data_IF_265890029481
#
_entry.id   IF_265890029481
#
_cell.length_a   1.000
_cell.length_b   1.000
_cell.length_c   1.000
_cell.angle_alpha   90.00
_cell.angle_beta   90.00
_cell.angle_gamma   90.00
#
_symmetry.space_group_name_H-M   'P 1'
#
loop_
_entity.id
_entity.type
_entity.pdbx_description
1 polymer ?
#
# COMPACT_ATOMS: atom_id res chain seq x y z
N UNK A 1 11.22 -0.80 19.01
CA UNK A 1 12.23 -0.47 18.20
C UNK A 1 13.72 -0.26 19.65
N UNK A 2 14.75 -0.38 19.40
CA UNK A 2 16.01 -0.30 20.14
C UNK A 2 16.55 1.13 20.25
N UNK A 3 16.50 2.04 21.38
CA UNK A 3 17.14 3.07 21.32
C UNK A 3 18.66 3.04 22.12
N UNK A 4 19.43 3.39 21.27
CA UNK A 4 21.13 3.15 21.43
C UNK A 4 21.39 4.66 21.95
N UNK A 5 22.07 4.62 23.42
CA UNK A 5 22.85 5.60 23.81
C UNK A 5 24.29 6.38 22.86
N UNK A 6 24.04 7.60 22.75
CA UNK A 6 24.47 8.59 22.21
C UNK A 6 25.70 8.49 21.99
N UNK A 7 26.33 7.79 23.37
CA UNK A 7 28.02 7.22 23.18
C UNK A 7 28.61 6.21 22.29
N UNK A 8 27.30 5.23 22.18
CA UNK A 8 27.79 3.98 21.15
C UNK A 8 27.15 4.50 19.82
N UNK A 9 27.15 5.68 19.45
CA UNK A 9 26.56 5.78 18.18
C UNK A 9 27.40 5.94 17.06
N UNK A 10 28.76 6.08 17.36
CA UNK A 10 29.65 7.15 16.21
C UNK A 10 31.08 6.45 16.89
N UNK A 11 31.68 6.01 15.97
CA UNK A 11 33.35 5.76 16.77
C UNK A 11 33.80 4.65 17.91
N UNK A 12 32.40 3.98 18.02
CA UNK A 12 33.00 2.89 18.89
C UNK A 12 34.09 1.63 18.64
N UNK A 13 33.95 1.20 16.98
CA UNK A 13 34.82 0.39 16.36
C UNK A 13 35.90 1.38 15.59
N UNK A 14 36.98 0.55 15.58
CA UNK A 14 38.37 1.29 14.97
C UNK A 14 38.30 1.33 13.38
N UNK A 15 36.96 1.24 12.99
CA UNK A 15 36.71 1.89 11.35
C UNK A 15 36.13 2.92 11.12
N UNK A 16 35.27 3.01 12.87
CA UNK A 16 34.55 4.15 13.60
C UNK A 16 33.12 4.32 12.87
N UNK A 17 32.58 3.26 13.44
CA UNK A 17 30.86 2.54 13.26
C UNK A 17 30.63 2.29 14.80
N UNK A 18 29.39 2.37 14.70
CA UNK A 18 28.74 2.64 16.46
C UNK A 18 27.85 0.68 16.35
N UNK A 19 27.20 0.95 17.54
CA UNK A 19 26.40 -0.52 17.83
C UNK A 19 25.25 -0.79 16.67
N UNK A 20 24.64 0.38 16.03
CA UNK A 20 23.41 0.50 15.30
C UNK A 20 23.94 -0.42 14.30
N UNK A 21 24.70 -0.01 13.15
CA UNK A 21 25.05 -0.75 12.22
C UNK A 21 26.02 -1.85 12.10
N UNK A 22 26.63 -1.92 13.59
CA UNK A 22 27.40 -3.25 13.74
C UNK A 22 26.30 -3.99 14.58
N UNK A 23 26.06 -4.25 15.84
CA UNK A 23 25.84 -5.18 16.76
C UNK A 23 24.26 -5.42 15.95
N UNK A 24 23.30 -4.08 15.96
CA UNK A 24 21.72 -4.07 16.16
C UNK A 24 21.37 -4.81 14.87
N UNK A 25 22.34 -4.20 14.04
CA UNK A 25 22.26 -4.67 12.32
C UNK A 25 22.33 -6.32 12.09
N UNK A 26 23.35 -6.72 12.45
CA UNK A 26 23.36 -7.94 13.01
C UNK A 26 22.48 -9.06 13.84
N UNK A 27 22.38 -8.60 14.48
CA UNK A 27 21.00 -9.06 15.37
C UNK A 27 19.87 -9.53 14.66
N UNK A 28 19.51 -7.99 14.28
CA UNK A 28 17.98 -8.08 13.94
C UNK A 28 17.77 -7.88 12.09
N UNK A 29 18.81 -7.35 11.55
CA UNK A 29 19.40 -6.58 10.48
C UNK A 29 17.69 -6.65 9.70
N UNK A 30 17.17 -6.48 8.65
CA UNK A 30 16.08 -5.54 8.70
C UNK A 30 14.33 -6.36 8.72
N UNK A 31 14.68 -6.50 10.12
CA UNK A 31 13.47 -6.87 10.94
C UNK A 31 12.44 -6.48 10.31
N UNK A 32 11.32 -6.79 10.00
CA UNK A 32 9.83 -5.61 9.96
C UNK A 32 8.47 -6.36 11.30
N UNK A 33 7.98 -4.85 12.04
CA UNK A 33 7.20 -5.28 12.95
C UNK A 33 5.95 -4.29 12.50
N UNK A 34 4.77 -5.51 12.93
CA UNK A 34 3.53 -5.67 12.57
C UNK A 34 2.69 -5.14 13.52
N UNK A 35 1.89 -4.85 13.44
CA UNK A 35 0.53 -3.81 14.43
C UNK A 35 0.08 -5.59 14.72
N UNK A 36 -0.40 -6.41 13.70
CA UNK A 36 -1.25 -7.42 14.07
C UNK A 36 -0.56 -8.47 13.00
N UNK A 37 -0.88 -9.95 13.73
CA UNK A 37 -0.30 -11.01 12.72
C UNK A 37 -1.34 -11.22 11.28
N UNK A 38 -2.48 -10.52 11.36
CA UNK A 38 -3.41 -10.38 10.27
C UNK A 38 -2.48 -9.63 9.33
N UNK A 39 -2.21 -8.37 9.38
CA UNK A 39 -1.36 -7.60 8.98
C UNK A 39 0.23 -8.25 8.13
N UNK A 40 0.48 -8.66 8.95
CA UNK A 40 1.75 -9.36 8.57
C UNK A 40 1.78 -10.25 7.56
N UNK A 41 0.71 -11.13 7.74
CA UNK A 41 0.27 -12.64 6.28
C UNK A 41 -0.16 -11.56 5.71
N UNK A 42 -1.00 -10.44 5.22
CA UNK A 42 -0.85 -10.08 3.91
C UNK A 42 -0.03 -9.41 3.62
N UNK A 43 0.89 -8.78 4.03
CA UNK A 43 2.00 -8.67 3.66
C UNK A 43 3.36 -9.48 3.55
N UNK A 44 3.13 -10.57 3.60
CA UNK A 44 4.40 -11.79 3.64
C UNK A 44 4.86 -11.52 2.52
N UNK A 45 4.32 -11.68 0.79
CA UNK A 45 5.33 -11.48 -0.27
C UNK A 45 6.06 -10.33 -0.15
N UNK A 46 6.25 -9.46 0.84
CA UNK A 46 6.96 -8.21 0.59
C UNK A 46 8.04 -8.26 1.70
N UNK A 47 7.47 -9.15 2.97
CA UNK A 47 8.72 -9.15 3.84
C UNK A 47 10.41 -10.15 3.02
N UNK A 48 11.41 -9.24 2.94
CA UNK A 48 12.15 -9.75 2.49
C UNK A 48 13.03 -10.72 3.62
N UNK A 49 12.81 -10.86 4.61
CA UNK A 49 13.80 -11.12 5.93
C UNK A 49 12.81 -12.06 6.90
N UNK A 50 13.21 -11.40 8.57
CA UNK A 50 12.05 -11.49 9.77
C UNK A 50 10.86 -10.98 9.58
N UNK A 51 10.03 -11.03 10.19
CA UNK A 51 9.20 -10.28 10.39
C UNK A 51 8.31 -10.40 12.00
N UNK A 52 7.90 -9.52 12.65
CA UNK A 52 7.25 -10.05 13.96
C UNK A 52 5.80 -9.01 14.11
N UNK A 53 5.24 -9.49 14.59
CA UNK A 53 3.96 -8.79 15.25
C UNK A 53 3.45 -8.47 16.83
N UNK A 54 3.19 -7.38 16.92
CA UNK A 54 2.97 -6.84 18.81
C UNK A 54 1.67 -7.61 19.18
N UNK A 55 0.96 -8.47 18.43
CA UNK A 55 0.04 -9.50 18.56
C UNK A 55 0.72 -10.84 19.39
N UNK A 56 2.04 -10.83 19.00
CA UNK A 56 2.73 -12.38 18.75
C UNK A 56 3.07 -12.98 17.85
N UNK A 57 2.99 -12.68 16.76
CA UNK A 57 2.97 -13.76 15.18
C UNK A 57 4.58 -13.40 15.52
N UNK A 58 5.56 -14.38 15.27
CA UNK A 58 6.58 -14.42 14.18
C UNK A 58 7.16 -15.26 13.11
N UNK A 59 7.69 -14.41 12.58
CA UNK A 59 8.58 -15.05 11.41
C UNK A 59 9.95 -15.14 11.24
N UNK A 60 10.69 -16.19 11.18
CA UNK A 60 11.95 -16.40 11.35
C UNK A 60 12.73 -15.69 9.67
N UNK A 61 14.06 -15.32 9.77
CA UNK A 61 14.60 -14.79 8.10
C UNK A 61 14.71 -16.01 7.47
N UNK A 62 14.36 -17.24 7.50
CA UNK A 62 14.22 -18.48 6.75
C UNK A 62 12.90 -18.23 6.53
N UNK A 63 12.48 -18.13 6.77
CA UNK A 63 10.72 -18.04 6.37
C UNK A 63 10.02 -19.03 7.29
N UNK A 64 10.48 -19.29 8.25
CA UNK A 64 10.04 -20.39 9.09
C UNK A 64 8.72 -19.57 10.02
N UNK A 65 7.61 -20.21 10.40
CA UNK A 65 6.85 -19.18 11.29
C UNK A 65 7.24 -19.75 12.95
N UNK A 66 6.63 -19.36 13.66
CA UNK A 66 6.87 -19.88 15.19
C UNK A 66 5.55 -20.07 15.49
N UNK A 67 5.00 -20.83 15.75
CA UNK A 67 3.48 -21.56 16.17
C UNK A 67 3.23 -21.56 17.24
N UNK A 68 2.68 -21.42 17.91
CA UNK A 68 2.16 -22.31 19.94
C UNK A 68 2.03 -21.23 20.94
N UNK A 69 2.30 -21.79 22.05
CA UNK A 69 2.61 -21.02 23.32
C UNK A 69 3.88 -20.32 22.73
N UNK A 70 4.12 -18.93 23.81
CA UNK A 70 5.30 -18.46 23.88
C UNK A 70 5.92 -18.37 24.91
N UNK A 71 7.49 -18.74 25.15
CA UNK A 71 8.18 -19.11 25.73
C UNK A 71 8.03 -17.96 26.28
N UNK A 72 8.47 -17.92 28.04
CA UNK A 72 8.47 -16.55 28.52
C UNK A 72 10.36 -16.33 28.59
N UNK A 73 10.41 -15.14 28.94
CA UNK A 73 11.93 -14.74 28.52
C UNK A 73 12.09 -13.95 29.68
N UNK A 74 13.01 -14.57 31.13
CA UNK A 74 13.08 -13.35 31.95
C UNK A 74 13.97 -11.96 31.60
N UNK A 75 14.85 -12.35 30.55
CA UNK A 75 15.56 -10.90 29.92
C UNK A 75 14.64 -10.27 29.05
N UNK A 76 14.62 -8.72 29.70
CA UNK A 76 13.72 -7.66 28.67
C UNK A 76 14.62 -6.77 28.79
N UNK A 77 14.82 -6.17 27.22
CA UNK A 77 14.71 -4.73 27.21
C UNK A 77 14.95 -4.02 28.03
N UNK A 78 15.91 -3.15 28.27
CA UNK A 78 16.05 -1.74 29.46
C UNK A 78 15.09 -1.09 29.00
N UNK A 79 14.23 -0.24 29.96
CA UNK A 79 13.43 0.97 29.56
C UNK A 79 14.25 1.84 29.85
N UNK A 80 14.00 3.11 29.08
CA UNK A 80 14.63 4.56 29.19
C UNK A 80 14.08 5.26 30.36
N UNK A 81 15.49 5.66 31.44
CA UNK A 81 15.00 6.71 32.40
C UNK A 81 13.63 7.71 32.11
N UNK A 82 13.04 7.72 32.91
CA UNK A 82 11.50 8.77 32.52
C UNK A 82 12.49 9.89 32.73
N UNK A 83 13.93 10.17 33.35
CA UNK A 83 14.03 11.48 33.91
C UNK A 83 15.06 12.21 32.78
N UNK A 84 15.20 11.65 31.52
CA UNK A 84 16.34 11.67 30.79
C UNK A 84 16.21 11.48 29.57
N UNK A 85 14.92 10.83 29.23
CA UNK A 85 14.50 10.40 27.81
C UNK A 85 12.72 10.59 27.74
N UNK A 86 12.44 11.23 27.85
CA UNK A 86 11.21 11.74 27.50
C UNK A 86 11.51 12.43 26.46
N UNK A 87 11.22 11.97 25.04
CA UNK A 87 11.53 12.86 23.62
C UNK A 87 11.34 14.46 24.29
N UNK A 88 12.56 14.62 24.41
CA UNK A 88 12.36 16.48 24.51
C UNK A 88 11.04 17.16 23.40
N UNK A 89 10.56 16.08 22.57
CA UNK A 89 9.42 16.61 21.17
C UNK A 89 8.37 15.03 21.34
N UNK A 90 8.11 14.92 22.65
CA UNK A 90 6.63 14.14 22.40
C UNK A 90 5.77 14.69 21.83
N UNK A 91 5.49 16.36 22.90
CA UNK A 91 4.41 16.67 22.71
C UNK A 91 4.04 17.17 20.77
N UNK A 92 5.40 17.88 20.84
CA UNK A 92 5.56 17.78 19.34
C UNK A 92 5.71 16.90 18.36
N UNK A 93 6.15 15.52 18.79
CA UNK A 93 5.74 14.29 17.21
C UNK A 93 4.19 13.75 17.60
N UNK A 94 3.46 14.00 19.08
CA UNK A 94 1.97 13.73 19.00
C UNK A 94 1.69 14.93 18.15
N UNK A 95 1.58 16.06 18.35
CA UNK A 95 1.41 17.13 17.52
C UNK A 95 1.11 16.51 16.11
N UNK A 96 2.49 16.51 14.87
CA UNK A 96 3.20 16.38 14.08
C UNK A 96 2.27 15.00 13.50
N UNK A 97 1.99 13.74 14.76
CA UNK A 97 0.89 12.86 14.43
C UNK A 97 -0.51 12.80 14.20
N UNK A 98 -1.27 13.86 14.76
CA UNK A 98 -2.44 14.51 14.36
C UNK A 98 -2.32 15.36 13.37
N UNK A 99 -1.37 15.98 12.99
CA UNK A 99 -1.38 16.91 11.33
C UNK A 99 -0.74 15.81 10.15
N UNK A 100 -0.66 15.18 10.52
CA UNK A 100 -0.01 13.98 9.39
C UNK A 100 -1.40 13.26 9.08
N UNK A 101 -2.28 12.68 10.33
CA UNK A 101 -3.29 12.21 10.09
C UNK A 101 -4.71 12.74 9.81
N UNK A 102 -4.74 14.22 9.93
CA UNK A 102 -5.60 14.79 9.59
C UNK A 102 -5.43 15.10 7.48
N UNK A 103 -4.15 15.00 7.26
CA UNK A 103 -3.89 15.56 6.08
C UNK A 103 -3.86 14.19 5.06
N UNK A 104 -3.73 13.09 6.05
CA UNK A 104 -3.88 11.57 5.29
C UNK A 104 -5.55 11.39 4.91
N UNK A 105 -6.52 11.91 5.87
CA UNK A 105 -7.79 11.70 5.74
C UNK A 105 -8.65 12.79 4.95
N UNK A 106 -7.71 14.01 4.34
CA UNK A 106 -8.23 14.73 3.78
C UNK A 106 -7.58 14.54 1.96
N UNK A 107 -6.44 13.76 1.93
CA UNK A 107 -5.96 13.37 0.65
C UNK A 107 -7.12 11.91 0.31
N UNK A 108 -7.21 11.16 1.38
CA UNK A 108 -8.33 10.30 1.29
C UNK A 108 -9.90 10.48 0.69
N UNK A 109 -10.19 11.86 0.73
CA UNK A 109 -11.49 12.00 1.27
C UNK A 109 -11.62 12.09 -0.32
N UNK A 110 -10.47 13.24 -0.85
CA UNK A 110 -10.30 13.12 -2.52
C UNK A 110 -10.24 12.59 -3.29
N UNK A 111 -9.58 11.82 -2.90
CA UNK A 111 -9.52 10.64 -3.73
C UNK A 111 -10.87 9.86 -4.42
N UNK A 112 -11.90 9.52 -3.18
CA UNK A 112 -13.24 9.15 -3.43
C UNK A 112 -13.88 9.88 -3.96
N UNK A 113 -13.77 11.04 -3.92
CA UNK A 113 -14.33 12.11 -4.40
C UNK A 113 -13.93 11.72 -5.97
N UNK A 114 -13.00 11.94 -6.39
CA UNK A 114 -12.14 11.87 -7.76
C UNK A 114 -12.77 10.39 -8.23
N UNK A 115 -12.35 9.41 -7.65
CA UNK A 115 -13.00 7.77 -8.38
C UNK A 115 -14.81 7.65 -8.48
N UNK A 116 -15.44 8.79 -7.42
CA UNK A 116 -17.05 8.53 -8.03
C UNK A 116 -17.04 9.18 -9.18
N UNK A 117 -16.32 10.75 -9.63
CA UNK A 117 -16.54 11.22 -10.67
C UNK A 117 -15.79 10.49 -12.40
N UNK A 118 -14.62 9.69 -11.71
CA UNK A 118 -14.29 8.76 -12.94
C UNK A 118 -15.30 7.74 -12.84
N UNK A 119 -16.11 7.16 -12.05
CA UNK A 119 -16.95 6.13 -12.12
C UNK A 119 -18.19 6.91 -13.26
N UNK A 120 -18.79 8.32 -12.85
CA UNK A 120 -19.73 8.69 -13.48
C UNK A 120 -19.61 9.09 -14.70
N UNK A 121 -18.10 9.37 -15.09
CA UNK A 121 -17.74 9.54 -16.63
C UNK A 121 -17.51 8.83 -17.30
N UNK A 122 -16.91 7.44 -16.66
CA UNK A 122 -17.18 6.22 -17.68
C UNK A 122 -18.12 5.68 -17.80
N UNK A 123 -19.08 5.86 -16.87
CA UNK A 123 -20.54 5.02 -17.48
C UNK A 123 -21.46 6.12 -18.36
N UNK A 124 -20.98 7.47 -18.21
CA UNK A 124 -21.53 7.96 -19.48
C UNK A 124 -21.41 7.79 -20.88
N UNK A 125 -19.70 7.74 -20.61
CA UNK A 125 -18.87 7.16 -22.05
C UNK A 125 -19.50 5.94 -22.46
N UNK A 126 -19.76 4.66 -21.62
CA UNK A 126 -20.33 3.49 -22.16
C UNK A 126 -21.87 3.72 -22.46
N UNK A 127 -22.42 4.32 -22.06
CA UNK A 127 -24.21 5.02 -22.15
C UNK A 127 -23.54 5.22 -23.99
N UNK A 128 -22.85 6.48 -24.11
CA UNK A 128 -22.89 6.90 -25.53
C UNK A 128 -22.40 6.03 -26.23
N UNK A 129 -20.93 5.18 -26.38
CA UNK A 129 -20.69 4.33 -27.25
C UNK A 129 -21.58 3.02 -27.38
N UNK A 130 -22.65 2.98 -26.46
CA UNK A 130 -23.65 2.05 -26.83
C UNK A 130 -24.64 2.61 -28.00
N UNK A 131 -24.74 3.96 -27.69
CA UNK A 131 -26.27 4.86 -28.20
C UNK A 131 -25.39 4.82 -30.19
N UNK A 132 -24.07 4.64 -29.79
CA UNK A 132 -23.48 5.05 -31.59
C UNK A 132 -23.80 4.18 -31.59
N UNK A 133 -22.91 2.53 -31.39
CA UNK A 133 -23.24 1.66 -31.90
C UNK A 133 -24.17 0.69 -32.58
N UNK A 134 -25.67 1.59 -31.91
CA UNK A 134 -26.93 1.10 -32.23
C UNK A 134 -27.29 2.06 -33.03
N UNK A 135 -26.77 3.12 -33.08
CA UNK A 135 -27.27 4.03 -34.60
C UNK A 135 -26.61 3.25 -35.45
N UNK A 136 -25.24 3.46 -35.89
CA UNK A 136 -24.35 2.43 -37.03
C UNK A 136 -25.10 1.24 -37.32
N UNK A 137 -25.29 0.33 -36.50
CA UNK A 137 -26.17 -0.73 -36.77
C UNK A 137 -27.41 -0.46 -37.99
N UNK A 138 -28.51 0.41 -36.98
CA UNK A 138 -29.14 1.23 -37.59
C UNK A 138 -29.17 1.60 -38.70
N UNK A 139 -28.17 2.51 -39.10
CA UNK A 139 -27.93 3.21 -40.48
C UNK A 139 -27.16 2.29 -41.85
N UNK A 140 -26.97 1.35 -40.88
CA UNK A 140 -26.38 0.15 -42.05
C UNK A 140 -27.75 -0.28 -42.91
N UNK A 141 -28.71 -1.11 -41.82
CA UNK A 141 -29.64 -1.43 -42.00
C UNK A 141 -30.67 -0.60 -42.96
N UNK A 142 -30.68 0.56 -42.81
CA UNK A 142 -31.36 1.38 -43.86
C UNK A 142 -30.60 1.66 -45.28
N UNK A 143 -29.54 1.57 -45.03
CA UNK A 143 -28.44 1.43 -46.62
C UNK A 143 -29.09 0.89 -47.55
N UNK A 144 -28.97 -0.60 -46.76
CA UNK A 144 -29.36 -1.67 -47.66
C UNK A 144 -30.44 -2.02 -47.95
N UNK A 145 -31.38 -1.27 -46.90
CA UNK A 145 -33.19 -1.20 -47.50
C UNK A 145 -32.86 -0.28 -49.05
N UNK A 146 -32.28 0.57 -48.74
CA UNK A 146 -32.53 1.61 -49.86
C UNK A 146 -32.09 1.32 -51.21
N UNK A 147 -30.92 0.07 -50.94
CA UNK A 147 -30.43 -0.32 -52.22
C UNK A 147 -31.40 -1.26 -53.11
N UNK A 148 -32.24 -2.33 -51.93
CA UNK A 148 -33.24 -2.94 -52.75
C UNK A 148 -34.49 -2.62 -53.60
N UNK A 149 -34.27 -1.38 -52.81
CA UNK A 149 -35.59 -0.07 -53.43
C UNK A 149 -35.32 0.23 -54.60
N UNK A 150 -34.35 0.40 -55.11
CA UNK A 150 -34.28 0.94 -56.60
C UNK A 150 -34.43 -0.21 -57.82
N UNK A 151 -35.23 0.63 -58.74
CA UNK A 151 -35.78 -0.34 -59.32
C UNK A 151 -34.26 -0.59 -60.48
N UNK A 152 -34.00 -1.47 -61.14
CA UNK A 152 -33.06 -1.56 -61.84
C UNK A 152 -33.71 -1.66 -63.22
N UNK A 153 -34.15 -0.08 -63.60
CA UNK A 153 -34.61 -0.24 -65.43
C UNK A 153 -33.73 -0.60 -66.22
N UNK A 154 -33.64 -1.97 -66.43
CA UNK A 154 -32.91 -2.51 -67.88
C UNK A 154 -32.90 -1.78 -68.97
N UNK A 155 -32.51 -0.75 -70.04
CA UNK A 155 -33.21 -0.44 -71.19
C UNK A 155 -32.50 -1.30 -72.34
N UNK A 156 -33.65 -1.73 -72.58
CA UNK A 156 -32.95 -3.10 -73.93
C UNK A 156 -32.80 -2.26 -74.91
N UNK A 157 -31.47 -1.95 -75.88
CA UNK A 157 -31.81 -1.45 -77.12
C UNK A 157 -31.75 -2.96 -77.72
N UNK A 158 -32.09 -2.57 -79.20
CA UNK A 158 -32.76 -3.86 -79.98
C UNK A 158 -31.45 -4.42 -81.11
#
# INVERSE_FOLDING_TARGET
MVNVESKNLFYLTASGCGLRETLFYNLFFRLQVYKTREDMLRAFPCISDGAISLDGGMIKATGVFSLGNRDDVDIRFPKPSTGENMPANYIETEKQLKVMNWEKEKVLEDMRREESLLVAVKNKFRKKKEEFVKFLAQSSSYATQHQIQVPQNGFIPR
#
